data_IF_885306665584
#
_entry.id   IF_885306665584
#
_cell.length_a   1.000
_cell.length_b   1.000
_cell.length_c   1.000
_cell.angle_alpha   90.00
_cell.angle_beta   90.00
_cell.angle_gamma   90.00
#
_symmetry.space_group_name_H-M   'P 1'
#
loop_
_entity.id
_entity.type
_entity.pdbx_description
1 polymer ?
#
# COMPACT_ATOMS: atom_id res chain seq x y z
N UNK A 1 -11.50 -7.74 5.83
CA UNK A 1 -10.23 -7.83 5.48
C UNK A 1 -9.71 -6.75 5.47
N UNK A 2 -10.17 -5.67 4.30
CA UNK A 2 -9.63 -4.32 4.92
C UNK A 2 -9.69 -3.87 6.18
N UNK A 3 -10.39 -4.15 7.25
CA UNK A 3 -9.95 -3.64 8.63
C UNK A 3 -9.09 -3.78 9.01
N UNK A 4 -8.22 -5.39 9.00
CA UNK A 4 -7.14 -5.88 9.38
C UNK A 4 -6.18 -4.99 8.97
N UNK A 5 -5.67 -4.72 7.89
CA UNK A 5 -4.66 -3.54 7.54
C UNK A 5 -4.47 -1.98 7.77
N UNK A 6 -5.80 -1.63 8.57
CA UNK A 6 -5.46 -0.47 9.35
C UNK A 6 -4.79 0.59 8.52
N UNK A 7 -4.74 0.92 6.70
CA UNK A 7 -4.61 1.09 5.88
C UNK A 7 -4.51 3.09 6.52
N UNK A 8 -5.52 3.25 6.97
CA UNK A 8 -5.83 4.77 7.35
C UNK A 8 -5.17 5.70 8.85
N UNK A 9 -4.81 4.01 9.32
CA UNK A 9 -3.78 4.73 10.55
C UNK A 9 -2.34 4.65 9.65
N UNK A 10 -1.84 3.98 9.34
CA UNK A 10 -0.69 3.48 8.72
C UNK A 10 -0.05 4.78 7.50
N UNK A 11 -1.23 4.67 6.64
CA UNK A 11 -0.44 5.93 5.90
C UNK A 11 -1.49 7.28 6.41
N UNK A 12 -1.80 7.72 7.47
CA UNK A 12 -2.13 9.22 7.85
C UNK A 12 -1.31 10.03 7.79
N UNK A 13 -1.63 10.98 6.94
CA UNK A 13 -1.06 12.93 6.65
C UNK A 13 -0.85 12.44 4.83
N UNK A 14 -1.84 11.23 4.19
CA UNK A 14 -1.17 10.92 3.10
C UNK A 14 -2.87 11.13 2.21
N UNK A 15 -2.74 11.17 0.85
CA UNK A 15 -3.77 10.83 -0.18
C UNK A 15 -4.45 9.69 0.60
N UNK A 16 -5.91 9.41 0.22
CA UNK A 16 -6.74 7.77 0.49
C UNK A 16 -6.64 7.21 0.02
N UNK A 17 -6.12 6.17 0.99
CA UNK A 17 -5.63 4.57 0.21
C UNK A 17 -6.81 4.42 -0.13
N UNK A 18 -6.15 3.54 -1.44
CA UNK A 18 -7.70 2.73 -1.97
C UNK A 18 -6.86 1.54 -2.34
N UNK A 19 -7.84 0.00 -2.40
CA UNK A 19 -7.68 -1.27 -2.83
C UNK A 19 -7.92 -1.37 -3.90
N UNK A 20 -6.91 -1.52 -4.95
CA UNK A 20 -7.47 -1.89 -6.22
C UNK A 20 -6.82 -3.27 -6.66
N UNK A 21 -7.75 -4.34 -6.37
CA UNK A 21 -7.41 -5.30 -7.11
C UNK A 21 -8.57 -6.61 -6.64
N UNK A 22 -8.49 -7.60 -7.75
CA UNK A 22 -9.76 -8.93 -7.60
C UNK A 22 -8.92 -9.73 -5.91
N UNK A 23 -9.93 -9.59 -5.19
CA UNK A 23 -9.45 -10.41 -3.86
C UNK A 23 -9.49 -11.99 -4.31
N UNK A 24 -9.33 -12.23 -5.31
CA UNK A 24 -9.32 -13.42 -5.53
C UNK A 24 -7.80 -14.72 -4.75
N UNK A 25 -7.02 -13.48 -4.65
CA UNK A 25 -5.74 -14.14 -4.14
C UNK A 25 -5.40 -13.22 -2.57
N UNK A 26 -4.80 -13.82 -2.07
CA UNK A 26 -4.14 -13.58 -0.30
C UNK A 26 -3.26 -12.30 -0.30
N UNK A 27 -3.21 -11.99 -1.58
CA UNK A 27 -2.38 -10.62 -1.74
C UNK A 27 -3.22 -9.16 -2.36
N UNK A 28 -3.46 -7.90 -1.51
CA UNK A 28 -3.90 -7.01 -1.36
C UNK A 28 -3.26 -6.06 -2.10
N UNK A 29 -3.64 -5.47 -2.82
CA UNK A 29 -3.13 -4.44 -4.37
C UNK A 29 -4.04 -3.07 -2.99
N UNK A 30 -2.40 -2.23 -3.07
CA UNK A 30 -3.23 -0.69 -2.16
C UNK A 30 -2.63 0.39 -3.16
N UNK A 31 -2.96 1.47 -2.96
CA UNK A 31 -2.93 2.61 -4.05
C UNK A 31 -2.78 3.88 -3.23
N UNK A 32 -2.28 4.86 -2.87
CA UNK A 32 -2.28 6.45 -2.62
C UNK A 32 -1.53 7.09 -3.12
N UNK A 33 -1.75 8.44 -3.13
CA UNK A 33 -1.10 9.40 -3.31
C UNK A 33 -0.49 10.23 -2.36
N UNK A 34 0.68 10.52 -2.45
CA UNK A 34 1.45 11.73 -1.43
C UNK A 34 2.76 12.08 -2.34
N UNK A 35 2.17 13.67 -3.07
CA UNK A 35 2.80 14.28 -3.86
C UNK A 35 4.07 14.86 -3.14
N UNK A 36 4.10 15.30 -1.83
CA UNK A 36 5.49 15.78 -0.84
C UNK A 36 5.86 14.13 -0.01
N UNK A 37 5.44 13.26 -0.07
CA UNK A 37 6.06 12.79 1.09
C UNK A 37 7.29 12.56 0.22
N UNK A 38 8.36 12.61 1.48
CA UNK A 38 9.94 11.84 1.29
C UNK A 38 10.32 10.41 1.55
N UNK A 39 11.28 10.13 1.43
CA UNK A 39 11.49 8.79 1.37
C UNK A 39 11.12 8.21 2.86
N UNK A 40 11.49 8.68 3.57
CA UNK A 40 11.55 8.86 5.33
C UNK A 40 9.66 8.62 5.77
N UNK A 41 8.85 9.25 5.38
CA UNK A 41 7.73 9.78 5.56
C UNK A 41 7.29 8.50 4.84
N UNK A 42 7.41 7.80 3.60
CA UNK A 42 6.83 6.52 3.36
C UNK A 42 7.32 5.23 3.84
N UNK A 43 8.60 5.22 4.29
CA UNK A 43 9.29 4.16 5.36
C UNK A 43 8.78 3.90 6.55
N UNK A 44 8.19 5.45 6.90
CA UNK A 44 7.83 5.25 8.49
C UNK A 44 5.93 4.72 8.37
N UNK A 45 5.44 4.83 7.17
CA UNK A 45 4.37 4.55 7.22
C UNK A 45 4.09 2.97 6.87
N UNK A 46 5.24 3.02 5.71
CA UNK A 46 5.48 1.11 5.74
C UNK A 46 5.46 0.52 6.62
N UNK A 47 6.58 0.13 8.33
CA UNK A 47 6.81 0.62 9.24
C UNK A 47 5.37 0.24 10.42
N UNK A 48 4.50 0.92 9.78
CA UNK A 48 3.34 0.94 11.15
C UNK A 48 2.57 -0.29 10.05
N UNK A 49 2.40 -0.42 9.26
CA UNK A 49 1.71 -1.28 8.10
C UNK A 49 2.26 -2.64 8.37
N UNK A 50 3.99 -2.78 8.83
CA UNK A 50 4.39 -4.18 8.58
C UNK A 50 4.26 -4.59 10.29
N UNK A 51 3.60 -4.31 11.33
CA UNK A 51 3.59 -4.54 12.53
C UNK A 51 1.50 -5.27 12.69
N UNK A 52 1.09 -5.23 11.45
CA UNK A 52 -0.12 -5.56 11.44
C UNK A 52 -0.21 -7.41 11.60
N UNK A 53 -0.45 -8.10 12.45
CA UNK A 53 -0.34 -9.37 12.61
C UNK A 53 -1.20 -10.28 11.44
N UNK A 54 0.22 -10.93 10.67
CA UNK A 54 -1.03 -11.91 9.77
C UNK A 54 -0.25 -11.10 8.11
N UNK A 55 0.23 -10.19 8.18
CA UNK A 55 1.07 -9.58 6.95
C UNK A 55 2.09 -10.22 6.96
N UNK A 56 2.56 -10.76 6.06
CA UNK A 56 3.91 -11.63 5.38
C UNK A 56 4.93 -10.88 4.61
N UNK A 57 4.25 -10.04 3.88
CA UNK A 57 5.27 -9.68 2.50
C UNK A 57 4.48 -8.29 2.03
N UNK A 58 5.17 -7.13 1.93
CA UNK A 58 5.06 -5.85 1.11
C UNK A 58 5.55 -5.32 0.23
N UNK A 59 5.11 -5.32 -1.13
CA UNK A 59 6.04 -5.56 -2.01
C UNK A 59 5.81 -3.57 -2.44
N UNK A 60 6.63 -2.80 -2.36
CA UNK A 60 6.41 -1.03 -2.39
C UNK A 60 7.19 -0.84 -3.53
N UNK A 61 6.40 -0.16 -4.37
CA UNK A 61 6.75 0.53 -5.86
C UNK A 61 6.03 2.40 -5.64
N UNK A 62 7.45 3.17 -6.02
CA UNK A 62 7.00 4.62 -6.35
C UNK A 62 6.74 4.33 -7.24
N UNK A 63 5.55 4.70 -8.11
CA UNK A 63 4.48 5.08 -9.61
C UNK A 63 4.44 6.17 -9.97
N UNK A 64 5.60 7.35 -9.14
CA UNK A 64 5.61 9.00 -9.82
C UNK A 64 6.71 8.82 -11.08
N UNK A 65 6.07 9.99 -11.69
CA UNK A 65 7.22 10.88 -12.40
C UNK A 65 7.38 9.45 -13.60
N UNK A 66 8.65 9.15 -13.64
CA UNK A 66 9.10 8.71 -15.49
C UNK A 66 8.50 6.73 -14.81
N UNK A 67 8.07 6.94 -13.89
CA UNK A 67 7.48 5.18 -13.52
C UNK A 67 5.92 5.10 -13.43
N UNK A 68 5.47 6.23 -13.69
CA UNK A 68 3.84 6.23 -13.61
C UNK A 68 2.98 5.07 -14.71
N UNK A 69 2.55 4.33 -14.68
CA UNK A 69 2.07 2.97 -15.16
C UNK A 69 1.22 3.24 -17.03
N UNK A 70 0.61 5.34 -16.79
CA UNK A 70 0.67 5.49 -18.30
C UNK A 70 1.14 6.71 -18.24
N UNK A 71 0.89 7.64 -19.53
CA UNK A 71 1.21 8.87 -19.24
C UNK A 71 0.71 10.41 -18.41
N UNK A 72 -0.32 9.89 -18.21
CA UNK A 72 -1.10 10.44 -17.58
C UNK A 72 -0.68 10.66 -15.95
N UNK A 73 -1.02 12.53 -16.11
CA UNK A 73 0.04 12.97 -14.40
C UNK A 73 -0.63 12.44 -13.28
N UNK A 74 -2.15 12.13 -13.42
CA UNK A 74 -3.40 11.85 -12.49
C UNK A 74 -2.91 9.80 -12.04
N UNK A 75 -2.33 9.48 -12.79
CA UNK A 75 -1.96 7.96 -12.02
C UNK A 75 -0.73 7.97 -11.88
N UNK A 76 0.24 8.71 -11.39
CA UNK A 76 1.15 9.31 -10.50
C UNK A 76 0.53 8.38 -8.92
N UNK A 77 1.26 7.61 -8.31
CA UNK A 77 1.02 6.91 -7.01
C UNK A 77 2.03 6.20 -6.31
N UNK A 78 1.50 5.84 -5.29
CA UNK A 78 2.48 4.78 -4.30
C UNK A 78 1.76 3.56 -4.51
N UNK A 79 2.25 2.20 -5.21
CA UNK A 79 1.31 1.34 -4.90
C UNK A 79 2.24 0.60 -4.18
N UNK A 80 1.52 -0.43 -3.32
CA UNK A 80 1.87 -1.37 -2.61
C UNK A 80 1.17 -2.95 -2.86
N UNK A 81 1.92 -4.17 -3.10
CA UNK A 81 1.02 -5.76 -2.87
C UNK A 81 1.39 -6.29 -1.53
N UNK A 82 0.18 -6.34 -0.51
CA UNK A 82 0.56 -6.96 0.61
C UNK A 82 -0.31 -8.72 0.93
N UNK A 83 0.79 -8.88 1.68
CA UNK A 83 0.49 -10.45 1.18
C UNK A 83 0.01 -10.67 2.63
N UNK A 84 -1.29 -10.94 3.33
CA UNK A 84 -2.09 -11.61 4.39
C UNK A 84 -1.87 -13.31 4.92
N UNK A 85 -1.80 -13.76 5.54
CA UNK A 85 -1.75 -15.32 6.26
C UNK A 85 -2.91 -14.73 7.08
N UNK A 86 -3.99 -15.46 7.51
CA UNK A 86 -4.91 -15.78 8.46
C UNK A 86 -4.52 -16.27 8.95
N UNK A 87 -4.95 -16.39 10.39
CA UNK A 87 -4.90 -17.38 11.87
C UNK A 87 -4.74 -19.18 11.24
N UNK A 88 -5.55 -19.87 10.10
CA UNK A 88 -5.14 -20.85 9.51
C UNK A 88 -4.18 -21.43 8.58
N UNK A 89 -3.21 -20.80 8.28
CA UNK A 89 -1.97 -21.00 7.72
C UNK A 89 -2.54 -21.40 6.20
N UNK A 90 -1.56 -21.57 5.28
CA UNK A 90 -1.85 -21.87 4.29
C UNK A 90 -3.16 -22.94 3.79
#
# INVERSE_FOLDING_TARGET
MLRVLRLEEAFAGFGPARVVGLMVWRDLDVMFTAPHATAADVFTALARLAIVPGLTVVDYRDEREDRRPTDQRTDERHYLVCRYEGPGGP
#
